data_IF_062781512925
#
_entry.id   IF_062781512925
#
_cell.length_a   1.000
_cell.length_b   1.000
_cell.length_c   1.000
_cell.angle_alpha   90.00
_cell.angle_beta   90.00
_cell.angle_gamma   90.00
#
_symmetry.space_group_name_H-M   'P 1'
#
loop_
_entity.id
_entity.type
_entity.pdbx_description
1 polymer ?
#
# COMPACT_ATOMS: atom_id res chain seq x y z
N UNK A 1 -16.55 17.40 -116.43
CA UNK A 1 -14.80 17.28 -116.31
C UNK A 1 -14.89 16.24 -114.77
N UNK A 2 -13.86 15.24 -114.80
CA UNK A 2 -13.42 14.76 -113.13
C UNK A 2 -12.18 14.10 -113.66
N UNK A 3 -11.24 14.28 -112.71
CA UNK A 3 -10.53 13.07 -112.51
C UNK A 3 -9.46 13.18 -111.41
N UNK A 4 -9.64 11.79 -110.35
CA UNK A 4 -8.65 11.22 -109.90
C UNK A 4 -6.93 11.96 -109.10
N UNK A 5 -6.97 11.37 -108.16
CA UNK A 5 -5.65 10.61 -107.57
C UNK A 5 -4.07 11.56 -107.31
N UNK A 6 -3.06 11.03 -106.56
CA UNK A 6 -2.95 10.26 -104.97
C UNK A 6 -2.15 10.65 -104.27
N UNK A 7 -1.93 10.11 -103.33
CA UNK A 7 -0.82 9.52 -102.11
C UNK A 7 -0.11 10.27 -101.51
N UNK A 8 0.62 9.02 -100.38
CA UNK A 8 2.45 9.07 -99.67
C UNK A 8 1.69 9.41 -97.92
N UNK A 9 1.81 8.61 -97.38
CA UNK A 9 2.41 8.80 -95.92
C UNK A 9 3.61 8.76 -95.69
N UNK A 10 4.15 9.33 -94.41
CA UNK A 10 5.42 9.33 -94.05
C UNK A 10 5.62 10.01 -92.63
N UNK A 11 6.17 9.39 -91.62
CA UNK A 11 6.84 9.77 -90.42
C UNK A 11 6.31 10.77 -89.51
N UNK A 12 6.69 10.17 -87.91
CA UNK A 12 6.92 10.62 -86.88
C UNK A 12 5.94 11.25 -86.01
N UNK A 13 6.23 11.63 -85.01
CA UNK A 13 7.12 10.87 -83.43
C UNK A 13 6.58 11.03 -82.21
N UNK A 14 6.65 9.96 -81.47
CA UNK A 14 6.61 9.95 -80.38
C UNK A 14 6.00 10.94 -78.96
N UNK A 15 4.94 10.22 -78.41
CA UNK A 15 5.63 10.32 -76.76
C UNK A 15 4.72 9.73 -75.93
N UNK A 16 4.56 8.61 -75.08
CA UNK A 16 4.41 7.86 -73.94
C UNK A 16 3.13 8.85 -73.11
N UNK A 17 1.95 7.64 -72.78
CA UNK A 17 1.33 7.91 -71.61
C UNK A 17 0.71 6.34 -71.39
N UNK A 18 0.75 5.35 -70.46
CA UNK A 18 0.61 4.30 -70.53
C UNK A 18 -0.11 4.27 -68.90
N UNK A 19 -1.48 3.86 -68.87
CA UNK A 19 -1.98 3.02 -67.94
C UNK A 19 -2.62 2.01 -67.60
N UNK A 20 -2.15 1.27 -67.02
CA UNK A 20 -2.89 -0.17 -66.36
C UNK A 20 -3.63 -0.68 -65.52
N UNK A 21 -5.18 -1.12 -66.39
CA UNK A 21 -5.66 -2.23 -66.01
C UNK A 21 -6.23 -2.48 -64.47
N UNK A 22 -7.36 -2.39 -64.34
CA UNK A 22 -8.55 -2.71 -63.20
C UNK A 22 -8.56 -4.23 -63.29
N UNK A 23 -8.02 -5.08 -61.83
CA UNK A 23 -8.10 -6.29 -61.83
C UNK A 23 -9.15 -6.31 -60.20
N UNK A 24 -10.54 -7.34 -60.19
CA UNK A 24 -11.43 -7.62 -59.86
C UNK A 24 -10.55 -8.67 -58.58
N UNK A 25 -10.52 -8.10 -57.36
CA UNK A 25 -10.23 -9.14 -56.30
C UNK A 25 -11.44 -9.57 -55.79
N UNK A 26 -12.04 -10.56 -55.34
CA UNK A 26 -12.87 -11.21 -54.30
C UNK A 26 -12.94 -11.24 -52.90
N UNK A 27 -13.91 -10.02 -52.43
CA UNK A 27 -14.06 -10.31 -50.77
C UNK A 27 -14.04 -11.52 -50.57
N UNK A 28 -12.83 -12.01 -49.80
CA UNK A 28 -12.55 -12.75 -48.55
C UNK A 28 -12.97 -12.25 -47.44
N UNK A 29 -14.17 -12.68 -46.40
CA UNK A 29 -14.65 -12.08 -45.23
C UNK A 29 -13.56 -13.21 -43.97
N UNK A 30 -12.41 -12.77 -43.51
CA UNK A 30 -11.99 -13.54 -42.72
C UNK A 30 -12.68 -13.15 -41.40
N UNK A 31 -13.77 -14.33 -40.69
CA UNK A 31 -14.47 -14.22 -39.43
C UNK A 31 -13.05 -13.39 -38.23
N UNK A 32 -13.45 -12.70 -37.43
CA UNK A 32 -12.92 -11.99 -36.21
C UNK A 32 -12.49 -13.69 -35.33
N UNK A 33 -11.59 -13.60 -34.65
CA UNK A 33 -11.15 -14.46 -33.47
C UNK A 33 -12.14 -14.58 -32.47
N UNK A 34 -12.31 -15.56 -32.16
CA UNK A 34 -13.34 -16.05 -31.12
C UNK A 34 -12.33 -14.88 -30.02
N UNK A 35 -13.87 -14.22 -29.27
CA UNK A 35 -13.36 -13.77 -28.23
C UNK A 35 -12.93 -14.50 -27.02
N UNK A 36 -12.36 -14.56 -25.93
CA UNK A 36 -12.27 -15.68 -24.62
C UNK A 36 -13.43 -15.54 -24.32
N UNK A 37 -13.40 -16.86 -23.82
CA UNK A 37 -14.74 -16.58 -22.77
C UNK A 37 -14.27 -16.04 -21.02
N UNK A 38 -15.32 -14.92 -20.93
CA UNK A 38 -15.09 -13.95 -19.78
C UNK A 38 -15.64 -15.07 -18.83
N UNK A 39 -14.89 -15.00 -17.75
CA UNK A 39 -15.34 -15.88 -16.35
C UNK A 39 -17.05 -15.36 -16.15
N UNK A 40 -18.37 -16.54 -15.23
CA UNK A 40 -18.91 -15.64 -14.59
C UNK A 40 -18.89 -15.23 -13.22
N UNK A 41 -19.55 -14.58 -12.60
CA UNK A 41 -19.54 -14.67 -11.32
C UNK A 41 -19.00 -15.06 -10.21
N UNK A 42 -19.87 -16.52 -10.39
CA UNK A 42 -19.44 -17.45 -9.29
C UNK A 42 -17.95 -18.10 -9.71
N UNK A 43 -17.67 -18.18 -11.03
CA UNK A 43 -16.01 -18.37 -10.86
C UNK A 43 -15.08 -17.34 -10.62
N UNK A 44 -15.28 -16.51 -10.82
CA UNK A 44 -14.42 -15.11 -10.43
C UNK A 44 -14.69 -15.15 -8.86
N UNK A 45 -15.41 -15.39 -7.70
CA UNK A 45 -15.70 -15.51 -6.72
C UNK A 45 -14.41 -16.64 -5.94
N UNK A 46 -14.54 -17.44 -6.36
CA UNK A 46 -13.92 -18.85 -6.30
C UNK A 46 -12.57 -18.38 -6.66
N UNK A 47 -12.06 -18.02 -7.87
CA UNK A 47 -10.90 -17.26 -8.47
C UNK A 47 -10.03 -16.31 -7.55
N UNK A 48 -11.21 -15.45 -6.88
CA UNK A 48 -11.14 -14.67 -6.08
C UNK A 48 -10.25 -15.20 -4.64
N UNK A 49 -11.10 -16.11 -4.19
CA UNK A 49 -10.53 -16.97 -2.89
C UNK A 49 -9.14 -17.26 -3.14
N UNK A 50 -9.20 -18.30 -4.12
CA UNK A 50 -7.74 -18.96 -4.68
C UNK A 50 -6.86 -17.43 -4.10
N UNK A 51 -6.41 -16.80 -5.07
CA UNK A 51 -5.58 -15.50 -5.25
C UNK A 51 -5.19 -14.87 -4.22
N UNK A 52 -6.35 -14.63 -2.93
CA UNK A 52 -6.35 -13.90 -1.32
C UNK A 52 -5.56 -14.78 -0.58
N UNK A 53 -6.14 -16.18 -1.18
CA UNK A 53 -5.43 -17.12 0.20
C UNK A 53 -3.70 -17.48 0.15
N UNK A 54 -3.99 -17.47 -1.50
CA UNK A 54 -1.95 -17.51 -1.84
C UNK A 54 -1.57 -16.59 -1.45
N UNK A 55 -1.90 -15.42 -2.20
CA UNK A 55 -1.31 -13.87 -1.58
C UNK A 55 -1.40 -13.25 0.36
N UNK A 56 -2.49 -13.74 0.75
CA UNK A 56 -2.43 -13.47 2.13
C UNK A 56 -1.68 -14.38 3.18
N UNK A 57 -0.42 -15.75 2.39
CA UNK A 57 -0.23 -16.77 2.80
C UNK A 57 1.60 -16.08 2.19
N UNK A 58 1.54 -15.94 1.40
CA UNK A 58 3.05 -15.65 0.37
C UNK A 58 3.59 -14.43 0.44
N UNK A 59 2.67 -13.22 0.75
CA UNK A 59 2.86 -12.07 1.07
C UNK A 59 3.33 -12.03 -0.36
N UNK A 60 3.58 -12.28 -1.60
CA UNK A 60 3.91 -11.82 -2.76
C UNK A 60 2.93 -11.18 -3.80
N UNK A 61 2.81 -9.85 -3.43
CA UNK A 61 2.06 -8.79 -4.27
C UNK A 61 2.32 -8.85 -5.39
N UNK A 62 3.23 -9.12 -6.49
CA UNK A 62 3.51 -9.11 -7.53
C UNK A 62 2.89 -9.91 -8.05
N UNK A 63 2.93 -11.41 -7.80
CA UNK A 63 2.20 -13.03 -8.62
C UNK A 63 1.27 -12.67 -7.99
N UNK A 64 0.16 -11.97 -7.02
CA UNK A 64 -0.91 -11.74 -7.01
C UNK A 64 -1.36 -10.89 -7.58
N UNK A 65 -1.00 -9.62 -8.07
CA UNK A 65 -1.28 -8.93 -9.32
C UNK A 65 -1.63 -9.24 -10.60
N UNK A 66 -0.23 -10.05 -11.13
CA UNK A 66 -0.03 -10.95 -12.46
C UNK A 66 -1.34 -12.14 -12.71
N UNK A 67 -1.61 -12.80 -10.93
CA UNK A 67 -3.06 -13.68 -11.10
C UNK A 67 -3.96 -13.15 -11.36
N UNK A 68 -4.61 -11.64 -10.82
CA UNK A 68 -5.51 -11.03 -11.48
C UNK A 68 -5.76 -10.37 -12.56
N UNK A 69 -4.43 -9.82 -13.23
CA UNK A 69 -4.10 -9.67 -14.59
C UNK A 69 -4.84 -10.90 -15.94
N UNK A 70 -4.52 -12.16 -14.97
CA UNK A 70 -4.68 -13.06 -15.89
C UNK A 70 -5.87 -13.53 -15.95
N UNK A 71 -6.96 -13.01 -15.46
CA UNK A 71 -8.59 -13.43 -15.45
C UNK A 71 -8.78 -12.87 -16.27
N UNK A 72 -8.53 -11.88 -17.10
CA UNK A 72 -9.07 -11.24 -18.67
C UNK A 72 -10.68 -11.61 -18.49
N UNK A 73 -10.99 -10.76 -17.52
CA UNK A 73 -12.78 -10.84 -17.46
C UNK A 73 -13.20 -9.19 -17.08
N UNK A 74 -13.12 -8.27 -17.97
CA UNK A 74 -13.17 -7.42 -17.69
C UNK A 74 -14.62 -6.52 -17.13
N UNK A 75 -15.25 -7.39 -17.85
CA UNK A 75 -16.95 -7.17 -17.49
C UNK A 75 -17.41 -7.80 -15.82
N UNK A 76 -16.70 -8.30 -15.33
CA UNK A 76 -16.90 -8.53 -13.67
C UNK A 76 -15.97 -8.82 -13.07
N UNK A 77 -14.79 -7.52 -13.65
CA UNK A 77 -13.90 -7.29 -12.23
C UNK A 77 -14.59 -6.71 -11.50
N UNK A 78 -15.85 -6.10 -11.10
CA UNK A 78 -16.25 -5.73 -10.16
C UNK A 78 -16.69 -6.44 -9.36
N UNK A 79 -16.68 -7.82 -9.28
CA UNK A 79 -17.10 -9.11 -8.53
C UNK A 79 -15.88 -9.77 -7.92
N UNK A 80 -14.68 -9.59 -8.65
CA UNK A 80 -13.48 -9.59 -8.09
C UNK A 80 -12.90 -8.70 -6.46
N UNK A 81 -13.48 -7.44 -6.66
CA UNK A 81 -13.54 -6.77 -5.54
C UNK A 81 -14.56 -6.94 -4.29
N UNK A 82 -16.21 -6.87 -4.57
CA UNK A 82 -16.88 -7.29 -4.10
C UNK A 82 -16.56 -8.67 -3.45
N UNK A 83 -15.96 -9.80 -4.11
CA UNK A 83 -15.69 -10.68 -3.55
C UNK A 83 -14.83 -10.86 -2.74
N UNK A 84 -13.62 -9.80 -2.63
CA UNK A 84 -11.79 -9.58 -2.29
C UNK A 84 -12.59 -9.15 -0.67
N UNK A 85 -13.31 -8.18 -0.99
CA UNK A 85 -14.26 -7.13 0.60
C UNK A 85 -14.76 -8.58 1.43
N UNK A 86 -15.89 -8.71 1.00
CA UNK A 86 -16.66 -10.06 1.86
C UNK A 86 -15.96 -10.90 2.31
N UNK A 87 -14.82 -11.74 1.40
CA UNK A 87 -13.98 -12.92 2.18
C UNK A 87 -13.02 -12.38 2.87
N UNK A 88 -12.20 -11.42 3.16
CA UNK A 88 -11.48 -10.54 4.31
C UNK A 88 -11.97 -10.08 5.31
N UNK A 89 -13.39 -9.73 5.58
CA UNK A 89 -14.05 -8.77 5.76
C UNK A 89 -14.60 -9.23 7.74
N UNK A 90 -14.54 -10.58 7.84
CA UNK A 90 -14.28 -10.97 9.34
C UNK A 90 -13.26 -11.94 9.41
N UNK A 91 -12.09 -11.25 8.64
CA UNK A 91 -10.44 -12.30 9.35
C UNK A 91 -10.03 -11.17 9.96
N UNK A 92 -8.47 -11.29 9.88
CA UNK A 92 -7.68 -10.59 11.21
C UNK A 92 -7.73 -8.93 10.35
N UNK A 93 -7.20 -8.30 11.01
CA UNK A 93 -7.01 -6.92 10.81
C UNK A 93 -5.99 -6.60 9.93
N UNK A 94 -4.85 -7.36 9.80
CA UNK A 94 -3.68 -8.04 9.12
C UNK A 94 -3.90 -8.59 7.50
N UNK A 95 -5.18 -9.20 7.41
CA UNK A 95 -5.59 -9.69 6.40
C UNK A 95 -6.46 -8.93 5.51
N UNK A 96 -7.19 -8.05 6.34
CA UNK A 96 -7.73 -6.75 5.69
C UNK A 96 -7.26 -5.70 5.09
N UNK A 97 -5.92 -5.38 5.60
CA UNK A 97 -5.25 -3.95 5.53
C UNK A 97 -3.97 -4.97 3.96
N UNK A 98 -3.89 -6.01 4.22
CA UNK A 98 -3.29 -6.77 2.87
C UNK A 98 -4.28 -6.54 2.01
N UNK A 99 -5.00 -6.72 1.95
CA UNK A 99 -5.91 -7.28 0.70
C UNK A 99 -6.49 -5.80 0.65
N UNK A 100 -6.79 -4.47 1.12
CA UNK A 100 -6.56 -2.94 0.79
C UNK A 100 -5.47 -2.75 0.32
N UNK A 101 -4.24 -3.45 0.60
CA UNK A 101 -3.46 -2.83 -0.17
C UNK A 101 -2.69 -3.20 -1.74
N UNK A 102 -3.38 -4.48 -2.18
CA UNK A 102 -3.52 -5.24 -2.86
C UNK A 102 -4.35 -4.51 -4.29
N UNK A 103 -5.86 -4.39 -3.77
CA UNK A 103 -6.74 -3.48 -4.45
C UNK A 103 -5.65 -2.10 -4.34
N UNK A 104 -5.50 -1.63 -3.77
CA UNK A 104 -4.87 -0.02 -4.70
C UNK A 104 -3.72 -0.35 -5.23
N UNK A 105 -2.54 -1.44 -5.11
CA UNK A 105 -1.84 -1.46 -6.28
C UNK A 105 -2.55 -2.46 -7.26
N UNK A 106 -3.45 -2.88 -7.56
CA UNK A 106 -4.18 -3.10 -8.87
C UNK A 106 -4.90 -1.92 -9.33
N UNK A 107 -5.27 -0.91 -8.51
CA UNK A 107 -5.65 0.45 -9.33
C UNK A 107 -4.55 1.30 -9.97
N UNK A 108 -3.71 0.91 -8.84
CA UNK A 108 -2.37 2.02 -9.44
C UNK A 108 -1.94 1.55 -10.68
N UNK A 109 -1.40 0.25 -11.14
CA UNK A 109 -1.47 -0.27 -12.08
C UNK A 109 -2.16 -0.54 -12.85
N UNK A 110 -3.33 -0.08 -12.96
CA UNK A 110 -4.04 0.01 -14.16
C UNK A 110 -4.91 -1.29 -13.91
N UNK A 111 -4.82 -2.24 -13.57
CA UNK A 111 -5.21 -3.69 -13.76
C UNK A 111 -6.78 -3.46 -13.45
N UNK A 112 -7.36 -2.13 -12.18
CA UNK A 112 -8.38 -2.01 -12.01
C UNK A 112 -8.81 -0.88 -12.22
N UNK A 113 -9.70 -0.37 -12.74
CA UNK A 113 -10.24 1.36 -13.12
C UNK A 113 -10.94 1.57 -11.58
N UNK A 114 -10.74 2.91 -10.86
CA UNK A 114 -11.50 3.47 -10.15
C UNK A 114 -12.52 3.59 -10.32
N UNK A 115 -13.77 3.51 -11.63
CA UNK A 115 -14.75 3.12 -11.42
C UNK A 115 -15.26 1.76 -11.23
N UNK A 116 -14.55 0.82 -11.56
CA UNK A 116 -14.75 -1.01 -11.26
C UNK A 116 -14.91 -1.23 -9.60
N UNK A 117 -13.47 -0.91 -8.88
CA UNK A 117 -13.44 -0.78 -7.80
C UNK A 117 -14.20 -0.26 -7.12
N UNK A 118 -14.90 1.40 -7.10
CA UNK A 118 -16.19 1.53 -6.65
C UNK A 118 -17.61 1.08 -6.91
N UNK A 119 -18.03 0.41 -8.22
CA UNK A 119 -18.59 -0.34 -7.87
C UNK A 119 -18.93 -1.83 -6.78
N UNK A 120 -17.40 -2.43 -7.33
CA UNK A 120 -17.48 -3.73 -6.61
C UNK A 120 -17.54 -3.13 -5.02
N UNK A 121 -16.88 -2.07 -4.27
CA UNK A 121 -16.79 -1.87 -2.94
C UNK A 121 -18.43 -1.62 -2.77
N UNK A 122 -19.02 -0.50 -3.22
CA UNK A 122 -20.60 -0.36 -3.36
C UNK A 122 -21.58 -1.38 -3.10
N UNK A 123 -21.39 -2.61 -4.00
CA UNK A 123 -22.34 -3.80 -3.83
C UNK A 123 -21.96 -4.17 -2.43
N UNK A 124 -20.84 -4.24 -1.68
CA UNK A 124 -21.16 -4.38 -0.48
C UNK A 124 -21.24 -3.15 0.70
N UNK A 125 -20.84 -2.14 0.51
CA UNK A 125 -21.45 -0.76 1.58
C UNK A 125 -22.54 -0.89 1.35
N UNK A 126 -23.37 -1.39 0.49
CA UNK A 126 -25.44 -1.42 0.69
C UNK A 126 -25.80 -1.88 2.01
N UNK A 127 -25.26 -2.96 1.90
CA UNK A 127 -25.62 -3.70 2.99
C UNK A 127 -24.84 -3.71 4.26
N UNK A 128 -24.41 -2.43 4.52
CA UNK A 128 -23.03 -2.69 5.86
C UNK A 128 -24.06 -2.08 7.28
N UNK A 129 -24.87 -1.65 6.90
CA UNK A 129 -25.96 -1.10 8.12
C UNK A 129 -26.47 -2.55 8.42
N UNK A 130 -27.09 -3.34 8.30
CA UNK A 130 -28.00 -4.50 8.57
C UNK A 130 -26.44 -5.77 8.92
N UNK A 131 -24.98 -5.81 8.38
CA UNK A 131 -24.52 -5.97 8.91
C UNK A 131 -23.23 -5.71 10.12
N UNK A 132 -23.69 -4.57 10.97
CA UNK A 132 -23.55 -3.71 11.93
C UNK A 132 -24.26 -4.27 12.76
N UNK A 133 -25.07 -5.19 12.91
CA UNK A 133 -26.06 -5.72 14.29
C UNK A 133 -25.32 -7.15 14.64
N UNK A 134 -24.70 -7.26 13.51
CA UNK A 134 -23.88 -8.77 13.78
C UNK A 134 -22.34 -8.20 13.98
N UNK A 135 -21.43 -7.52 13.37
CA UNK A 135 -20.69 -6.81 13.87
C UNK A 135 -20.38 -5.44 13.76
N UNK A 136 -19.90 -5.00 15.25
CA UNK A 136 -20.46 -3.98 16.15
C UNK A 136 -18.79 -2.87 15.13
N UNK A 137 -17.86 -4.01 14.91
CA UNK A 137 -16.56 -3.10 14.43
C UNK A 137 -16.78 -2.76 12.39
N UNK A 138 -17.67 -2.93 12.05
CA UNK A 138 -17.93 -2.88 10.86
C UNK A 138 -17.35 -1.76 9.82
N UNK A 139 -17.22 -0.69 10.44
CA UNK A 139 -16.90 0.72 9.68
C UNK A 139 -15.40 0.56 10.10
N UNK A 140 -14.60 0.04 11.25
CA UNK A 140 -13.54 -0.29 11.50
C UNK A 140 -12.64 -1.13 10.21
N UNK A 141 -13.54 -1.86 9.91
CA UNK A 141 -13.38 -3.20 9.22
C UNK A 141 -13.05 -2.49 7.90
N UNK A 142 -14.19 -1.84 7.13
CA UNK A 142 -13.95 -0.88 5.97
C UNK A 142 -12.92 0.03 5.71
N UNK A 143 -12.92 0.92 6.93
CA UNK A 143 -11.56 1.67 7.20
C UNK A 143 -10.77 0.66 6.71
N UNK A 144 -10.24 0.07 7.80
CA UNK A 144 -9.05 -0.85 7.36
C UNK A 144 -8.95 -1.44 6.03
N UNK A 145 -9.88 -1.60 5.17
CA UNK A 145 -10.31 -2.37 3.50
C UNK A 145 -9.86 -1.03 2.64
N UNK A 146 -10.32 0.14 2.85
CA UNK A 146 -10.32 1.22 2.22
C UNK A 146 -9.61 2.12 2.16
N UNK A 147 -9.12 2.16 3.29
CA UNK A 147 -7.33 3.15 3.94
C UNK A 147 -6.48 3.16 2.95
N UNK A 148 -5.91 1.70 2.92
CA UNK A 148 -5.10 1.78 1.90
C UNK A 148 -5.30 2.68 0.41
N UNK A 149 -6.20 2.52 -0.07
CA UNK A 149 -6.52 3.24 -1.55
C UNK A 149 -6.52 4.79 -1.41
N UNK A 150 -6.26 5.54 0.09
CA UNK A 150 -5.67 6.51 0.40
C UNK A 150 -4.49 7.45 0.39
N UNK A 151 -3.82 5.86 0.57
CA UNK A 151 -2.32 6.49 1.01
C UNK A 151 -1.42 7.22 -0.51
N UNK A 152 -0.13 7.80 -0.20
CA UNK A 152 0.20 8.25 -1.23
C UNK A 152 0.11 9.48 -2.47
N UNK A 153 -1.75 9.23 -2.17
CA UNK A 153 -2.22 10.27 -3.01
C UNK A 153 -2.59 10.07 -4.39
N UNK A 154 -1.89 9.07 -4.62
CA UNK A 154 -2.28 8.14 -5.88
C UNK A 154 -3.81 8.47 -6.15
N UNK A 155 -4.73 8.20 -5.70
CA UNK A 155 -5.56 7.99 -5.84
C UNK A 155 -6.73 9.31 -5.30
N UNK A 156 -7.37 10.40 -6.11
CA UNK A 156 -8.10 11.47 -4.92
C UNK A 156 -8.92 10.70 -4.13
N UNK A 157 -9.36 11.36 -3.35
CA UNK A 157 -10.28 10.62 -2.05
C UNK A 157 -11.80 11.29 -2.38
N UNK A 158 -11.95 12.24 -4.03
CA UNK A 158 -13.44 12.37 -4.39
C UNK A 158 -14.05 10.51 -4.75
N UNK A 159 -13.60 9.50 -4.58
CA UNK A 159 -13.64 8.26 -4.91
C UNK A 159 -14.65 8.06 -3.68
N UNK A 160 -14.82 8.72 -2.42
CA UNK A 160 -15.59 8.12 -1.38
C UNK A 160 -16.84 8.79 -1.52
N UNK A 161 -16.98 9.80 -2.00
CA UNK A 161 -18.60 10.54 -2.51
C UNK A 161 -19.29 9.13 -3.18
N UNK A 162 -18.90 8.63 -3.87
CA UNK A 162 -19.48 7.60 -4.84
C UNK A 162 -19.38 6.27 -4.11
N UNK A 163 -18.11 5.81 -3.06
CA UNK A 163 -18.98 4.36 -2.43
C UNK A 163 -19.46 4.50 -1.62
N UNK A 164 -19.55 6.12 -0.70
CA UNK A 164 -20.58 6.28 0.67
C UNK A 164 -21.99 6.52 -0.04
N UNK A 165 -22.55 6.22 -0.77
CA UNK A 165 -23.65 7.07 -1.53
C UNK A 165 -24.87 6.26 -1.13
N UNK A 166 -24.83 5.08 -0.98
CA UNK A 166 -25.67 3.64 -0.42
C UNK A 166 -25.63 4.16 1.05
N UNK A 167 -25.00 5.31 1.78
CA UNK A 167 -25.02 5.10 3.42
C UNK A 167 -25.66 6.56 3.81
N UNK A 168 -26.03 7.22 2.24
CA UNK A 168 -26.55 8.56 2.97
C UNK A 168 -27.98 8.48 3.30
N UNK A 169 -28.77 7.51 3.14
CA UNK A 169 -30.61 7.87 2.99
C UNK A 169 -30.30 7.19 5.01
N UNK A 170 -29.35 6.80 5.77
CA UNK A 170 -29.41 6.03 6.66
C UNK A 170 -28.19 6.69 7.59
N UNK A 171 -27.68 8.29 7.02
CA UNK A 171 -26.86 8.83 8.02
C UNK A 171 -25.44 8.29 8.29
N UNK A 172 -24.61 7.01 7.64
CA UNK A 172 -24.05 6.00 8.29
C UNK A 172 -22.66 6.62 6.91
N UNK A 173 -22.73 7.43 6.39
CA UNK A 173 -21.91 7.60 5.28
C UNK A 173 -20.72 8.58 5.96
N UNK A 174 -20.66 9.26 6.64
CA UNK A 174 -20.24 9.74 7.65
C UNK A 174 -19.73 9.00 8.72
N UNK A 175 -20.00 7.85 9.13
CA UNK A 175 -18.84 6.84 9.72
C UNK A 175 -17.82 6.20 8.70
N UNK A 176 -18.39 5.38 8.01
CA UNK A 176 -17.75 5.17 7.03
C UNK A 176 -16.19 5.55 6.85
N UNK A 177 -16.50 6.98 6.06
CA UNK A 177 -15.60 8.29 5.76
C UNK A 177 -14.43 8.32 6.78
N UNK A 178 -14.95 8.54 7.91
CA UNK A 178 -14.35 9.11 9.37
C UNK A 178 -13.74 7.82 9.66
N UNK A 179 -13.98 6.92 9.17
CA UNK A 179 -12.40 5.19 9.74
C UNK A 179 -11.83 5.01 8.21
N UNK A 180 -12.44 5.25 7.46
CA UNK A 180 -11.05 5.43 6.23
C UNK A 180 -10.16 6.32 6.63
N UNK A 181 -10.24 7.83 6.64
CA UNK A 181 -9.51 8.31 7.43
C UNK A 181 -9.17 8.67 8.48
N UNK A 182 -9.09 7.57 9.26
CA UNK A 182 -8.40 7.56 10.71
C UNK A 182 -7.55 5.93 9.88
N UNK A 183 -7.71 5.39 9.24
CA UNK A 183 -6.99 4.13 8.86
C UNK A 183 -6.14 4.58 8.09
N UNK A 184 -6.58 5.26 7.40
CA UNK A 184 -4.97 6.05 6.11
C UNK A 184 -4.30 7.09 7.25
N UNK A 185 -4.57 7.80 8.20
CA UNK A 185 -3.88 8.69 9.01
C UNK A 185 -2.72 7.96 10.38
N UNK A 186 -3.16 6.51 10.12
CA UNK A 186 -2.32 5.34 10.63
C UNK A 186 -1.16 5.36 9.99
N UNK A 187 -1.26 5.55 8.83
CA UNK A 187 0.15 5.08 7.97
C UNK A 187 1.02 6.46 7.54
N UNK A 188 0.06 7.49 7.32
CA UNK A 188 0.46 9.12 6.37
C UNK A 188 0.47 9.99 7.18
N UNK A 189 0.08 10.23 8.24
CA UNK A 189 0.19 11.00 9.23
C UNK A 189 -1.25 11.67 9.13
N UNK A 190 -2.17 12.75 10.24
CA UNK A 190 -2.87 13.41 10.48
C UNK A 190 -3.31 14.51 9.24
N UNK A 191 -1.83 14.99 9.44
CA UNK A 191 -1.10 16.81 8.05
C UNK A 191 -1.88 16.10 6.84
N UNK A 192 -1.09 14.94 6.35
CA UNK A 192 -1.00 14.69 5.23
C UNK A 192 -2.53 14.41 4.48
N UNK A 193 -3.04 13.31 5.21
CA UNK A 193 -4.83 13.01 4.84
C UNK A 193 -5.78 13.98 4.91
N UNK A 194 -5.64 15.55 6.02
CA UNK A 194 -6.22 16.41 6.06
C UNK A 194 -5.79 17.15 4.76
N UNK A 195 -4.72 16.96 3.83
CA UNK A 195 -4.20 18.09 2.89
C UNK A 195 -4.76 17.28 1.80
N UNK A 196 -4.84 15.76 1.45
CA UNK A 196 -5.27 14.74 0.82
C UNK A 196 -7.20 15.25 0.53
N UNK A 197 -7.86 14.99 1.57
CA UNK A 197 -9.24 15.55 1.92
C UNK A 197 -9.26 16.80 1.32
N UNK A 198 -8.61 18.01 1.46
CA UNK A 198 -9.25 19.35 1.10
C UNK A 198 -8.61 19.41 -0.84
N UNK A 199 -7.55 18.81 -0.85
CA UNK A 199 -6.94 18.66 -1.95
C UNK A 199 -7.84 17.62 -3.31
N UNK A 200 -9.15 17.50 -2.49
CA UNK A 200 -9.73 16.24 -3.10
C UNK A 200 -11.28 16.81 -2.93
N UNK A 201 -11.27 18.20 -2.86
CA UNK A 201 -12.68 19.33 -2.77
C UNK A 201 -13.47 18.18 -1.92
N UNK A 202 -13.05 17.76 -1.23
CA UNK A 202 -14.33 17.16 0.07
C UNK A 202 -14.70 18.13 1.22
N UNK A 203 -16.66 17.87 1.44
CA UNK A 203 -16.77 18.66 2.55
C UNK A 203 -17.75 17.45 3.38
N UNK A 204 -17.33 17.48 5.09
CA UNK A 204 -17.85 16.97 5.51
C UNK A 204 -20.30 16.37 5.15
N UNK A 205 -20.56 17.79 4.79
CA UNK A 205 -21.71 17.82 4.27
C UNK A 205 -22.09 17.03 2.70
N UNK A 206 -21.05 16.22 2.31
CA UNK A 206 -21.33 15.49 1.27
C UNK A 206 -21.46 14.31 1.69
N UNK A 207 -21.37 13.97 3.01
CA UNK A 207 -21.84 12.84 3.86
C UNK A 207 -22.50 12.92 5.09
N UNK A 208 -23.10 14.10 5.18
CA UNK A 208 -24.12 13.97 6.13
C UNK A 208 -24.59 15.55 6.44
N UNK A 209 -25.79 15.34 6.97
CA UNK A 209 -26.32 16.75 7.37
C UNK A 209 -25.61 18.01 8.08
N UNK A 210 -25.33 19.29 7.31
CA UNK A 210 -24.28 20.75 7.49
C UNK A 210 -25.22 20.64 9.25
N UNK A 211 -26.45 20.32 9.92
CA UNK A 211 -26.78 20.76 11.51
C UNK A 211 -25.30 19.75 12.03
N UNK A 212 -24.90 18.87 12.20
CA UNK A 212 -24.10 17.93 12.76
C UNK A 212 -22.92 17.96 12.80
N UNK A 213 -22.71 18.65 11.50
CA UNK A 213 -20.59 18.31 11.26
C UNK A 213 -20.27 19.07 12.02
N UNK A 214 -20.19 20.03 12.62
CA UNK A 214 -19.30 20.47 13.79
C UNK A 214 -19.11 19.60 15.42
N UNK A 215 -20.05 18.71 15.29
CA UNK A 215 -20.53 17.92 16.69
C UNK A 215 -19.55 16.80 16.59
N UNK A 216 -20.17 16.12 14.80
CA UNK A 216 -19.28 14.77 14.29
C UNK A 216 -17.69 15.29 13.94
N UNK A 217 -16.93 16.17 13.64
CA UNK A 217 -15.94 16.71 13.56
C UNK A 217 -15.14 16.71 14.75
N UNK A 218 -15.80 16.73 16.03
CA UNK A 218 -14.94 16.67 17.36
C UNK A 218 -15.50 15.22 18.13
N UNK A 219 -16.70 14.43 17.98
CA UNK A 219 -16.85 13.46 18.07
C UNK A 219 -16.11 12.41 17.78
N UNK A 220 -16.06 12.35 16.44
CA UNK A 220 -15.17 11.39 15.49
C UNK A 220 -13.66 11.77 15.79
N UNK A 221 -12.67 12.85 16.42
CA UNK A 221 -12.00 13.19 15.92
C UNK A 221 -10.95 13.20 15.01
N UNK A 222 -11.43 13.77 13.67
CA UNK A 222 -11.74 14.41 12.62
C UNK A 222 -11.31 15.73 12.21
N UNK A 223 -10.77 16.43 13.17
CA UNK A 223 -10.49 17.57 13.34
C UNK A 223 -9.27 18.43 11.89
N UNK A 224 -8.14 16.93 12.01
CA UNK A 224 -7.69 17.43 11.40
C UNK A 224 -7.93 17.82 9.34
N UNK A 225 -9.47 17.26 9.02
CA UNK A 225 -9.98 17.42 7.97
C UNK A 225 -10.30 19.10 8.06
N UNK A 226 -10.27 20.04 8.70
CA UNK A 226 -11.17 21.19 8.80
C UNK A 226 -9.94 22.19 9.05
N UNK A 227 -8.48 21.70 9.32
CA UNK A 227 -7.40 22.95 9.02
C UNK A 227 -7.60 23.89 7.33
N UNK A 228 -6.69 25.12 7.86
CA UNK A 228 -6.47 25.92 6.62
C UNK A 228 -4.45 25.29 5.92
N UNK A 229 -5.24 25.45 4.88
CA UNK A 229 -3.81 25.06 4.26
C UNK A 229 -2.79 25.84 3.92
N UNK A 230 -2.07 26.45 5.30
CA UNK A 230 -1.39 27.42 5.43
C UNK A 230 -0.08 26.46 5.18
N UNK A 231 0.72 26.40 4.24
CA UNK A 231 1.73 25.53 4.19
C UNK A 231 1.90 24.34 3.78
N UNK A 232 2.40 23.87 2.89
CA UNK A 232 3.30 22.80 2.36
C UNK A 232 4.31 23.46 3.48
N UNK A 233 5.01 23.24 4.73
CA UNK A 233 5.96 23.59 4.69
C UNK A 233 7.27 22.65 4.58
N UNK A 234 7.94 22.69 3.43
CA UNK A 234 9.16 22.46 3.45
C UNK A 234 9.73 23.03 4.73
N UNK A 235 10.24 21.83 5.53
CA UNK A 235 11.13 22.11 6.82
C UNK A 235 12.12 23.71 6.47
N UNK A 236 11.59 24.93 7.03
CA UNK A 236 12.62 26.31 7.01
C UNK A 236 13.91 26.17 7.29
N UNK A 237 13.91 25.19 8.32
CA UNK A 237 14.72 24.94 9.73
C UNK A 237 15.43 23.41 9.54
N UNK A 238 16.37 23.21 8.77
CA UNK A 238 16.54 21.19 8.78
C UNK A 238 17.44 21.46 10.34
N UNK A 239 16.49 20.87 11.22
CA UNK A 239 16.95 19.96 12.27
C UNK A 239 18.21 18.98 12.17
N UNK A 240 18.68 19.24 13.51
CA UNK A 240 20.51 18.37 13.19
C UNK A 240 19.27 16.90 14.17
N UNK A 241 20.59 15.93 13.77
CA UNK A 241 20.13 14.44 13.68
C UNK A 241 20.40 14.17 15.18
N UNK A 242 20.93 14.80 15.98
CA UNK A 242 20.90 14.82 17.93
C UNK A 242 19.80 15.06 18.18
N UNK A 243 19.14 16.48 17.41
CA UNK A 243 17.77 17.04 17.75
C UNK A 243 16.62 16.45 17.35
N UNK A 244 16.97 15.07 16.33
CA UNK A 244 15.81 13.87 15.83
C UNK A 244 15.62 13.37 16.80
N UNK A 245 16.69 12.70 17.26
CA UNK A 245 16.73 11.61 18.50
C UNK A 245 16.08 11.97 19.20
N UNK A 246 16.81 12.85 20.03
CA UNK A 246 16.00 13.48 21.41
C UNK A 246 14.86 13.70 21.21
N UNK A 247 14.08 14.62 20.24
CA UNK A 247 12.65 14.71 20.07
C UNK A 247 11.96 13.11 19.19
N UNK A 248 12.47 12.39 19.19
CA UNK A 248 12.02 11.19 18.92
C UNK A 248 12.04 9.96 20.01
N UNK A 249 12.87 10.38 20.82
CA UNK A 249 12.57 9.88 22.27
C UNK A 249 11.86 10.37 23.51
N UNK A 250 11.55 11.51 23.05
CA UNK A 250 11.08 12.37 23.78
C UNK A 250 9.30 11.70 23.60
N UNK A 251 8.82 11.65 22.20
CA UNK A 251 7.49 11.23 21.59
C UNK A 251 7.54 9.78 21.86
N UNK A 252 8.42 9.08 21.91
CA UNK A 252 8.35 7.49 21.50
C UNK A 252 8.00 7.21 23.61
N UNK A 253 9.09 7.35 24.28
CA UNK A 253 9.41 6.96 25.49
C UNK A 253 8.79 8.10 26.75
N UNK A 254 8.55 9.07 26.68
CA UNK A 254 8.17 10.43 27.47
C UNK A 254 6.83 10.36 28.12
N UNK A 255 6.11 10.67 26.34
CA UNK A 255 5.12 11.11 25.90
C UNK A 255 4.25 9.53 25.56
N UNK A 256 4.99 8.72 25.18
CA UNK A 256 4.18 7.65 24.38
C UNK A 256 3.17 8.20 23.29
N UNK A 257 3.22 9.35 22.23
CA UNK A 257 2.02 9.26 21.37
C UNK A 257 1.75 8.29 20.43
N UNK A 258 0.83 9.01 19.76
CA UNK A 258 0.17 7.70 18.46
C UNK A 258 1.20 8.13 17.50
N UNK A 259 1.08 7.48 16.71
CA UNK A 259 1.92 7.30 15.15
C UNK A 259 1.63 8.15 14.48
N UNK A 260 0.17 9.10 14.46
CA UNK A 260 -0.31 10.01 13.76
C UNK A 260 0.79 11.63 14.28
N UNK A 261 0.91 11.40 15.42
CA UNK A 261 1.85 12.73 15.69
C UNK A 261 3.10 13.03 15.46
N UNK A 262 3.85 11.58 15.28
CA UNK A 262 5.29 11.23 14.96
C UNK A 262 5.13 11.51 13.93
N UNK A 263 4.10 11.16 12.79
CA UNK A 263 4.14 11.00 11.44
C UNK A 263 4.30 12.53 10.82
N UNK A 264 3.25 13.36 11.81
CA UNK A 264 3.25 15.36 11.52
C UNK A 264 4.39 15.72 11.82
N UNK A 265 5.15 15.19 12.75
CA UNK A 265 6.21 15.73 13.17
C UNK A 265 7.39 15.87 11.95
N UNK A 266 7.59 14.33 11.29
CA UNK A 266 8.22 13.80 10.72
C UNK A 266 8.88 14.92 9.45
N UNK A 267 7.46 14.66 9.54
CA UNK A 267 6.87 15.37 7.85
C UNK A 267 7.34 17.07 8.00
N UNK A 268 6.85 17.73 8.87
CA UNK A 268 7.02 19.06 9.35
C UNK A 268 8.54 19.67 9.62
N UNK A 269 9.19 18.48 9.77
CA UNK A 269 10.01 18.70 10.98
C UNK A 269 11.98 18.25 10.15
N UNK A 270 11.53 17.30 9.64
CA UNK A 270 12.73 16.52 8.96
C UNK A 270 12.95 16.50 7.21
N UNK A 271 13.77 17.15 6.67
CA UNK A 271 13.69 17.30 4.93
C UNK A 271 13.48 16.13 4.56
N UNK A 272 13.04 15.75 3.55
CA UNK A 272 13.55 14.20 2.60
C UNK A 272 14.68 13.68 2.44
N UNK A 273 15.38 14.34 1.97
CA UNK A 273 17.13 13.15 2.00
C UNK A 273 17.43 12.89 3.45
N UNK A 274 16.80 13.85 4.91
CA UNK A 274 17.18 13.73 5.71
C UNK A 274 16.44 12.17 6.46
N UNK A 275 15.14 12.10 5.66
CA UNK A 275 14.23 11.39 6.38
C UNK A 275 14.82 9.61 5.92
N UNK A 276 15.54 9.67 4.45
CA UNK A 276 15.75 8.51 3.56
C UNK A 276 17.17 8.47 4.13
N UNK A 277 18.07 9.10 5.21
CA UNK A 277 19.27 8.48 5.20
C UNK A 277 19.34 7.38 6.44
N UNK A 278 20.70 6.81 6.43
CA UNK A 278 20.66 5.48 7.15
C UNK A 278 20.89 5.74 8.93
N UNK A 279 21.48 7.46 8.91
CA UNK A 279 21.71 7.74 10.26
C UNK A 279 19.87 7.71 11.00
N UNK A 280 18.85 8.42 10.11
CA UNK A 280 17.79 8.60 10.34
C UNK A 280 17.46 7.22 11.06
N UNK A 281 17.32 6.27 10.00
CA UNK A 281 16.43 5.36 10.28
C UNK A 281 16.79 4.10 10.95
N UNK A 282 18.87 4.62 11.46
CA UNK A 282 19.01 4.44 12.80
C UNK A 282 18.21 4.26 13.88
N UNK A 283 18.10 6.24 14.08
CA UNK A 283 17.95 6.67 15.20
C UNK A 283 16.28 6.63 15.18
N UNK A 284 15.24 6.25 14.61
CA UNK A 284 14.03 5.82 14.38
C UNK A 284 14.01 4.13 15.09
N UNK A 285 14.77 3.33 14.32
CA UNK A 285 14.65 2.11 14.69
C UNK A 285 15.21 1.97 16.76
N UNK A 286 15.92 2.47 16.58
CA UNK A 286 16.76 2.93 17.94
C UNK A 286 15.75 3.08 18.78
N UNK A 287 14.92 4.53 18.92
CA UNK A 287 13.52 4.95 19.77
C UNK A 287 12.52 4.01 19.70
N UNK A 288 12.57 3.36 18.46
CA UNK A 288 11.19 1.99 18.79
C UNK A 288 11.32 1.26 19.74
N UNK A 289 12.42 0.21 18.99
CA UNK A 289 12.94 -0.80 20.12
C UNK A 289 13.41 -0.27 21.73
N UNK A 290 13.83 0.86 22.24
CA UNK A 290 14.02 1.01 23.22
C UNK A 290 12.81 1.34 24.02
N UNK A 291 11.29 2.04 23.27
CA UNK A 291 10.52 1.89 24.11
C UNK A 291 10.18 0.71 24.31
N UNK A 292 10.17 -0.37 23.36
CA UNK A 292 9.65 -1.39 24.08
C UNK A 292 10.02 -2.47 24.83
N UNK A 293 11.56 -1.65 25.46
CA UNK A 293 12.23 -2.83 26.28
C UNK A 293 12.15 -1.75 27.86
N UNK A 294 11.22 -2.77 28.78
CA UNK A 294 11.79 -2.68 30.26
C UNK A 294 12.29 -3.19 30.97
N UNK A 295 13.25 -3.12 32.16
CA UNK A 295 13.85 -3.38 33.11
C UNK A 295 15.21 -2.95 32.42
N UNK A 296 16.57 -3.51 33.09
CA UNK A 296 17.55 -3.11 33.28
C UNK A 296 18.67 -4.18 33.02
N UNK A 297 19.70 -3.99 32.40
CA UNK A 297 20.52 -5.66 32.58
C UNK A 297 20.02 -6.91 32.36
N UNK A 298 20.19 -7.83 33.02
CA UNK A 298 19.69 -9.20 32.58
C UNK A 298 18.14 -9.20 33.44
N UNK A 299 17.62 -8.58 33.71
CA UNK A 299 16.02 -8.05 33.91
C UNK A 299 15.56 -7.46 32.81
N UNK A 300 16.41 -6.96 31.35
CA UNK A 300 15.10 -6.56 30.31
C UNK A 300 14.60 -7.29 29.78
N UNK A 301 13.18 -6.67 29.55
CA UNK A 301 12.27 -7.69 28.23
C UNK A 301 11.50 -6.74 27.37
N UNK A 302 11.30 -7.39 26.12
CA UNK A 302 10.88 -6.43 25.62
C UNK A 302 8.88 -6.89 25.35
N UNK A 303 8.94 -5.89 25.16
CA UNK A 303 7.16 -5.76 25.07
C UNK A 303 6.30 -6.03 23.59
N UNK A 304 6.49 -7.04 22.91
CA UNK A 304 5.92 -7.05 21.60
C UNK A 304 5.21 -6.36 21.18
N UNK A 305 4.02 -6.11 22.02
CA UNK A 305 2.67 -5.05 21.31
C UNK A 305 3.14 -3.62 21.78
N UNK A 306 4.21 -3.31 22.04
CA UNK A 306 4.72 -2.08 21.82
C UNK A 306 5.41 -1.92 19.73
N UNK A 307 6.14 -2.89 19.90
CA UNK A 307 6.45 -2.40 18.07
C UNK A 307 5.63 -2.63 17.40
N UNK A 308 4.52 -3.72 17.44
CA UNK A 308 3.10 -4.10 16.38
C UNK A 308 2.77 -2.87 16.89
N UNK A 309 2.37 -1.76 17.20
CA UNK A 309 1.63 -0.81 17.38
C UNK A 309 2.55 0.06 16.76
N UNK A 310 3.89 0.04 16.29
CA UNK A 310 4.94 1.04 15.66
C UNK A 310 5.34 0.30 14.19
N UNK A 311 4.30 -0.81 13.98
CA UNK A 311 4.90 -1.35 12.50
C UNK A 311 4.80 -0.36 10.84
N UNK A 312 3.68 0.28 11.30
CA UNK A 312 3.24 1.24 9.88
C UNK A 312 4.35 2.55 10.17
N UNK A 313 4.94 2.55 11.26
CA UNK A 313 5.85 3.97 11.58
C UNK A 313 7.16 3.41 10.85
N UNK A 314 7.48 2.47 11.35
CA UNK A 314 9.02 1.81 10.86
C UNK A 314 8.49 1.31 9.11
N UNK A 315 7.80 0.69 8.87
CA UNK A 315 7.51 0.08 7.73
C UNK A 315 7.78 1.58 6.51
N UNK A 316 6.66 2.68 6.79
CA UNK A 316 6.55 3.76 5.91
C UNK A 316 8.09 4.54 6.04
N UNK A 317 9.07 4.25 6.76
CA UNK A 317 10.42 5.04 6.59
C UNK A 317 11.52 4.04 6.51
N UNK A 318 11.07 2.47 6.74
CA UNK A 318 12.06 1.81 5.70
C UNK A 318 11.91 1.62 4.44
N UNK A 319 10.22 1.91 4.17
CA UNK A 319 10.14 1.42 2.93
C UNK A 319 10.41 0.08 1.82
N UNK A 320 10.56 -0.75 2.47
CA UNK A 320 10.72 -2.14 1.97
C UNK A 320 12.12 -2.48 1.30
N UNK A 321 13.06 -0.94 1.52
CA UNK A 321 14.47 -1.32 0.98
C UNK A 321 15.21 -2.07 1.82
N UNK A 322 16.04 -3.09 1.19
CA UNK A 322 17.26 -4.06 1.77
C UNK A 322 18.18 -3.39 2.58
N UNK A 323 18.57 -1.87 2.07
CA UNK A 323 19.42 -1.14 2.54
C UNK A 323 19.11 -0.66 4.37
N UNK A 324 17.95 -0.04 3.64
CA UNK A 324 17.00 0.75 5.08
C UNK A 324 16.84 -0.41 6.16
N UNK A 325 16.67 -1.86 5.99
CA UNK A 325 15.84 -2.74 6.73
C UNK A 325 17.74 -2.96 7.36
N UNK A 326 18.63 -3.32 6.55
CA UNK A 326 20.26 -3.61 7.00
C UNK A 326 20.64 -2.63 7.71
N UNK A 327 20.01 -1.21 7.89
CA UNK A 327 20.69 -0.42 8.42
C UNK A 327 19.65 -0.19 9.99
N UNK A 328 18.36 -0.75 10.31
CA UNK A 328 17.69 -0.80 10.99
C UNK A 328 18.38 -1.86 11.99
N UNK A 329 18.61 -3.09 11.81
CA UNK A 329 18.88 -4.51 12.05
C UNK A 329 20.53 -4.07 12.59
N UNK A 330 21.05 -3.08 11.85
CA UNK A 330 22.75 -2.95 12.77
C UNK A 330 22.05 -1.86 14.10
N UNK A 331 21.43 -0.93 13.80
CA UNK A 331 20.56 -0.07 15.12
C UNK A 331 20.65 -1.11 16.21
N UNK A 332 19.37 -2.06 15.73
CA UNK A 332 19.31 -2.98 16.77
C UNK A 332 20.35 -3.77 17.64
N UNK A 333 20.90 -3.98 16.78
CA UNK A 333 22.37 -4.72 17.13
C UNK A 333 23.33 -4.05 17.98
N UNK A 334 23.40 -2.89 17.60
CA UNK A 334 24.11 -1.86 18.39
C UNK A 334 23.30 -1.28 19.82
N UNK A 335 21.95 -1.14 20.00
CA UNK A 335 21.04 -0.72 20.61
C UNK A 335 21.14 -2.53 22.52
N UNK A 336 21.11 -3.52 21.74
CA UNK A 336 21.18 -4.72 22.42
C UNK A 336 22.80 -4.75 23.21
N UNK A 337 23.72 -4.44 22.30
CA UNK A 337 24.87 -4.60 22.84
C UNK A 337 25.39 -3.59 23.97
N UNK A 338 24.81 -2.13 23.82
CA UNK A 338 25.28 -1.26 24.74
C UNK A 338 24.03 -2.08 26.53
N UNK A 339 22.98 -2.42 25.62
CA UNK A 339 22.14 -3.04 27.17
C UNK A 339 22.78 -4.47 27.79
N UNK A 340 24.44 -5.01 27.11
CA UNK A 340 25.08 -5.98 27.61
C UNK A 340 24.61 -7.61 27.20
N UNK A 341 24.06 -7.42 26.12
CA UNK A 341 23.25 -8.74 25.82
C UNK A 341 22.37 -9.36 26.70
N UNK A 342 21.18 -8.59 26.88
CA UNK A 342 19.81 -9.77 27.71
C UNK A 342 19.78 -10.31 27.16
N UNK A 343 19.54 -11.59 28.26
CA UNK A 343 18.95 -12.98 27.34
C UNK A 343 17.26 -13.24 26.73
N UNK A 344 17.44 -13.28 25.55
CA UNK A 344 15.98 -13.35 24.82
C UNK A 344 15.52 -11.96 24.36
N UNK A 345 16.08 -10.74 24.27
CA UNK A 345 15.82 -9.48 23.79
C UNK A 345 15.65 -9.69 22.63
N UNK A 346 16.94 -9.89 22.17
CA UNK A 346 17.57 -9.92 20.43
C UNK A 346 16.36 -10.80 20.00
N UNK A 347 16.42 -11.76 20.18
CA UNK A 347 15.61 -13.14 19.86
C UNK A 347 14.16 -12.20 19.48
N UNK A 348 13.50 -11.98 20.55
CA UNK A 348 12.39 -11.83 20.84
C UNK A 348 11.92 -10.26 19.82
N UNK A 349 12.61 -8.98 19.75
CA UNK A 349 12.73 -8.34 18.82
C UNK A 349 12.91 -9.06 17.21
N UNK A 350 13.65 -9.95 17.03
CA UNK A 350 13.75 -10.58 15.17
C UNK A 350 12.71 -11.01 14.82
N UNK A 351 11.67 -12.04 16.13
CA UNK A 351 10.45 -12.14 15.99
C UNK A 351 9.61 -11.86 15.53
N UNK A 352 9.49 -10.61 16.41
CA UNK A 352 8.32 -9.45 16.44
C UNK A 352 8.48 -8.72 15.15
N UNK A 353 10.00 -8.24 15.02
CA UNK A 353 10.12 -7.62 13.04
C UNK A 353 9.89 -8.31 12.18
N UNK A 354 10.31 -9.62 12.04
CA UNK A 354 9.88 -10.61 11.05
C UNK A 354 8.06 -10.81 11.04
N UNK A 355 7.78 -11.09 12.20
CA UNK A 355 6.39 -11.56 12.41
C UNK A 355 5.00 -10.18 11.72
N UNK A 356 5.73 -9.16 11.92
CA UNK A 356 5.26 -7.93 11.36
C UNK A 356 5.62 -6.99 10.05
N UNK A 357 6.21 -7.97 9.42
CA UNK A 357 6.77 -7.66 8.01
C UNK A 357 7.06 -6.10 8.27
N UNK A 358 7.82 -5.99 8.75
CA UNK A 358 8.99 -4.61 9.52
C UNK A 358 10.37 -4.94 8.47
N UNK A 359 10.99 -6.09 8.45
CA UNK A 359 11.93 -6.71 8.10
C UNK A 359 12.05 -8.15 7.22
N UNK A 360 12.37 -7.82 6.39
CA UNK A 360 12.21 -8.85 5.08
C UNK A 360 13.29 -10.18 5.54
N UNK A 361 12.74 -11.55 5.34
CA UNK A 361 13.57 -12.18 5.01
C UNK A 361 15.04 -12.39 4.59
N UNK A 362 15.06 -11.13 3.43
CA UNK A 362 16.44 -10.00 2.94
C UNK A 362 17.38 -9.76 3.53
N UNK A 363 16.26 -9.40 4.89
CA UNK A 363 17.23 -8.00 5.17
C UNK A 363 18.03 -8.86 6.25
N UNK A 364 16.90 -10.08 6.90
CA UNK A 364 17.58 -10.88 7.90
C UNK A 364 19.09 -11.29 7.82
N UNK A 365 18.79 -11.75 6.20
CA UNK A 365 20.02 -12.92 5.54
C UNK A 365 21.17 -11.98 4.74
N UNK A 366 20.94 -10.50 5.13
CA UNK A 366 22.06 -9.74 4.54
C UNK A 366 22.45 -9.20 5.99
N UNK A 367 21.66 -8.90 6.74
CA UNK A 367 22.91 -8.89 7.96
C UNK A 367 23.78 -9.95 8.76
N UNK A 368 22.94 -11.48 8.75
CA UNK A 368 23.75 -12.33 8.99
C UNK A 368 25.23 -12.37 8.23
N UNK A 369 24.88 -12.57 6.73
CA UNK A 369 26.33 -12.55 6.10
C UNK A 369 27.08 -11.41 6.06
N UNK A 370 26.63 -10.13 6.30
CA UNK A 370 27.33 -9.14 6.59
C UNK A 370 28.75 -9.09 7.08
N UNK A 371 29.51 -8.34 6.68
CA UNK A 371 31.07 -8.37 6.58
C UNK A 371 31.66 -7.08 7.03
N UNK A 372 30.80 -5.76 7.27
CA UNK A 372 31.03 -4.88 7.31
C UNK A 372 31.87 -4.73 8.61
N UNK A 373 33.07 -3.98 8.79
CA UNK A 373 34.46 -4.06 10.07
C UNK A 373 33.95 -2.87 10.43
N UNK A 374 32.58 -1.90 10.20
CA UNK A 374 32.27 -0.53 11.49
C UNK A 374 31.39 -1.33 12.25
N UNK A 375 30.64 -2.79 12.06
CA UNK A 375 29.39 -3.33 12.32
C UNK A 375 29.59 -4.39 13.17
N UNK A 376 30.90 -4.52 13.44
CA UNK A 376 31.07 -5.94 14.24
C UNK A 376 31.09 -5.90 15.73
N UNK A 377 31.52 -4.69 16.41
CA UNK A 377 30.92 -4.93 17.64
C UNK A 377 29.68 -5.19 18.22
N UNK A 378 29.34 -6.03 19.36
CA UNK A 378 27.92 -6.78 19.75
C UNK A 378 27.56 -8.27 18.77
N UNK A 379 28.80 -8.14 17.09
CA UNK A 379 27.53 -8.97 16.51
C UNK A 379 27.68 -10.74 16.62
N UNK A 380 29.19 -10.32 16.81
CA UNK A 380 29.85 -12.22 17.51
C UNK A 380 28.60 -12.97 18.65
N UNK A 381 28.19 -12.04 19.54
CA UNK A 381 27.60 -12.11 20.98
C UNK A 381 25.92 -12.09 20.63
N UNK A 382 25.18 -11.26 19.42
CA UNK A 382 23.98 -11.19 19.01
C UNK A 382 23.66 -12.44 17.97
N UNK A 383 24.84 -12.41 17.47
CA UNK A 383 24.67 -14.01 15.81
C UNK A 383 23.87 -15.40 17.12
N UNK A 384 25.01 -15.51 18.42
CA UNK A 384 24.61 -16.76 19.11
C UNK A 384 23.32 -16.78 19.86
N UNK A 385 22.64 -15.37 19.70
CA UNK A 385 21.60 -15.46 20.62
C UNK A 385 20.37 -15.52 19.47
N UNK A 386 20.92 -15.32 18.32
CA UNK A 386 19.44 -15.97 17.25
C UNK A 386 20.27 -17.00 16.59
N UNK A 387 20.49 -17.78 16.47
CA UNK A 387 20.56 -19.03 15.51
C UNK A 387 19.35 -19.58 15.19
N UNK A 388 18.80 -20.37 16.64
CA UNK A 388 17.42 -20.60 16.14
C UNK A 388 16.79 -20.30 15.50
N UNK A 389 16.84 -18.78 15.05
CA UNK A 389 15.86 -17.91 14.52
C UNK A 389 16.25 -18.35 12.93
N UNK A 390 17.36 -18.05 12.50
CA UNK A 390 17.81 -18.33 11.21
C UNK A 390 17.81 -19.91 10.79
N UNK A 391 17.94 -20.97 11.76
CA UNK A 391 17.57 -22.05 11.66
C UNK A 391 16.01 -21.98 11.40
N UNK A 392 15.43 -21.80 12.24
CA UNK A 392 13.81 -22.06 11.46
C UNK A 392 13.49 -21.31 10.08
N UNK A 393 14.35 -19.89 9.88
CA UNK A 393 14.12 -19.11 8.72
C UNK A 393 14.55 -20.14 7.35
N UNK A 394 15.58 -20.95 7.74
CA UNK A 394 15.69 -21.83 6.35
C UNK A 394 14.95 -23.07 6.56
N UNK A 395 14.79 -23.51 7.65
CA UNK A 395 13.49 -24.83 7.59
C UNK A 395 12.45 -24.89 6.98
N UNK A 396 11.62 -23.59 7.06
CA UNK A 396 10.53 -22.61 6.33
C UNK A 396 10.59 -22.51 4.87
N UNK A 397 11.99 -22.60 4.22
CA UNK A 397 12.06 -22.11 2.69
C UNK A 397 12.12 -23.97 2.36
N UNK A 398 12.59 -24.61 3.11
CA UNK A 398 13.12 -25.93 2.34
C UNK A 398 11.40 -26.54 1.96
N UNK A 399 10.31 -26.32 3.19
CA UNK A 399 9.05 -27.17 2.97
C UNK A 399 8.28 -26.36 2.05
N UNK A 400 8.07 -25.23 1.73
CA UNK A 400 7.63 -24.21 0.73
C UNK A 400 8.46 -24.95 -0.38
N UNK A 401 9.73 -25.09 -1.16
CA UNK A 401 9.87 -25.47 -2.05
C UNK A 401 9.64 -27.41 -2.87
N UNK A 402 9.34 -28.27 -1.18
CA UNK A 402 8.76 -29.37 -1.69
C UNK A 402 7.75 -29.64 -1.60
N UNK A 403 6.44 -28.19 -1.79
CA UNK A 403 4.79 -28.69 -2.01
C UNK A 403 4.59 -28.25 -3.14
#
# INVERSE_FOLDING_TARGET
GGQTTPRQGQSRESSRGREPHRVEIEKSSKTAPPTAKELTDEEMEKKTKTILDEYLHLQDIKEAILCVEELKSPSVMHTFVSSAVNYVLERSNIARNQTGLLLHDLVIKNVLSVPVYIQGLTEVIQYAEDMEIDIPKIWQYFGELIGPMVQDGSVPLNFLRKAAEPLKENNKAGLLVAEVLHAASHREGHKKVGSLWRQSSLQWEDFMPAGDVKKFIVDKKVEFTAGDDSQPSTPTVSISMEAIQDKLHHLLIKEKTDNEVIFDWIEESVDDPTMKSNKFIRALMTSVCESAITGSGSSARVLPEVIKNRGDLLQKYLDHRAESELQALYALQALVHKLEHPQGVLRTLFDTLYDEDIISEDGFNQWEKSKDPNEQEGKGVAMKQVVQFFTWLREAEDDVSDS
#
